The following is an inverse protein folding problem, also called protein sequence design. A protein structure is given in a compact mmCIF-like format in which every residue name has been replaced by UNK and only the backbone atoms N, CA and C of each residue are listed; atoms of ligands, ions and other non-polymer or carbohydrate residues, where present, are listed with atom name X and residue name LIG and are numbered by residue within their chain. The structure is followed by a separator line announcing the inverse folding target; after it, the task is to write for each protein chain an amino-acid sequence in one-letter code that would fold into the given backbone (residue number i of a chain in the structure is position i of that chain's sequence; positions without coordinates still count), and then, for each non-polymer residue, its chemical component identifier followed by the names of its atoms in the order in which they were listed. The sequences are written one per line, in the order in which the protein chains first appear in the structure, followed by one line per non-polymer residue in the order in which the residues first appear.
data_IF_279787931083
#
_entry.id   IF_279787931083
#
_cell.length_a   1.000
_cell.length_b   1.000
_cell.length_c   1.000
_cell.angle_alpha   90.00
_cell.angle_beta   90.00
_cell.angle_gamma   90.00
#
_symmetry.space_group_name_H-M   'P 1'
#
loop_
_entity.id
_entity.type
_entity.pdbx_description
1 polymer ?
#
# COMPACT_ATOMS: atom_id res chain seq x y z
N UNK A 1 -8.20 -32.51 -7.71
CA UNK A 1 -9.43 -33.58 -7.68
C UNK A 1 -10.13 -33.75 -8.74
N UNK A 2 -10.47 -32.86 -10.11
CA UNK A 2 -11.09 -32.78 -11.08
C UNK A 2 -10.78 -32.35 -11.91
N UNK A 3 -9.75 -33.17 -13.20
CA UNK A 3 -9.39 -33.18 -14.28
C UNK A 3 -9.33 -34.15 -14.78
N UNK A 4 -9.99 -35.60 -14.34
CA UNK A 4 -9.05 -37.00 -15.12
C UNK A 4 -10.64 -37.48 -15.90
N UNK A 5 -11.99 -36.39 -16.24
CA UNK A 5 -12.95 -37.31 -16.86
C UNK A 5 -13.07 -36.81 -18.09
N UNK A 6 -11.97 -35.12 -18.33
CA UNK A 6 -12.43 -34.57 -19.64
C UNK A 6 -11.30 -35.44 -20.70
N UNK A 7 -9.98 -35.34 -20.42
CA UNK A 7 -9.30 -36.48 -21.36
C UNK A 7 -10.06 -37.54 -22.28
N UNK A 8 -10.94 -38.30 -21.47
CA UNK A 8 -11.35 -39.78 -22.32
C UNK A 8 -12.61 -39.29 -22.94
N UNK A 9 -12.49 -37.97 -23.23
CA UNK A 9 -14.28 -37.70 -23.84
C UNK A 9 -14.32 -36.89 -24.82
N UNK A 10 -12.60 -36.46 -25.25
CA UNK A 10 -11.72 -35.83 -26.47
C UNK A 10 -11.15 -37.06 -27.46
N UNK A 11 -10.78 -38.32 -26.48
CA UNK A 11 -10.54 -39.31 -27.21
C UNK A 11 -12.01 -39.70 -28.14
N UNK A 12 -13.20 -40.15 -27.22
CA UNK A 12 -13.87 -40.90 -27.66
C UNK A 12 -14.96 -40.33 -28.93
N UNK A 13 -14.90 -38.52 -28.91
CA UNK A 13 -15.35 -37.77 -29.76
C UNK A 13 -14.19 -37.80 -31.26
N UNK A 14 -13.29 -37.96 -31.01
CA UNK A 14 -12.81 -37.95 -32.07
C UNK A 14 -12.94 -39.54 -33.11
N UNK A 15 -12.63 -40.46 -32.14
CA UNK A 15 -13.21 -41.69 -32.78
C UNK A 15 -14.65 -41.82 -33.33
N UNK A 16 -15.62 -41.35 -32.56
CA UNK A 16 -16.76 -41.16 -32.95
C UNK A 16 -16.98 -40.26 -34.18
N UNK A 17 -16.30 -39.30 -34.97
CA UNK A 17 -15.67 -38.61 -36.00
C UNK A 17 -15.47 -39.30 -36.97
N UNK A 18 -14.47 -40.03 -36.74
CA UNK A 18 -13.60 -41.03 -37.73
C UNK A 18 -14.85 -42.16 -37.99
N UNK A 19 -15.65 -42.47 -37.25
CA UNK A 19 -16.13 -43.65 -38.08
C UNK A 19 -17.16 -43.27 -38.75
N UNK A 20 -17.84 -41.99 -38.46
CA UNK A 20 -18.83 -41.23 -39.25
C UNK A 20 -18.46 -41.15 -40.73
N UNK A 21 -17.30 -40.51 -40.69
CA UNK A 21 -17.09 -39.93 -41.89
C UNK A 21 -16.28 -41.07 -42.94
N UNK A 22 -15.62 -42.14 -42.41
CA UNK A 22 -15.97 -43.64 -42.86
C UNK A 22 -17.14 -44.30 -43.34
N UNK A 23 -18.00 -44.15 -42.29
CA UNK A 23 -19.85 -44.69 -42.56
C UNK A 23 -20.46 -43.98 -43.52
N UNK A 24 -20.51 -42.76 -43.83
CA UNK A 24 -20.69 -41.51 -44.78
C UNK A 24 -20.17 -41.36 -46.33
N UNK A 25 -18.35 -42.42 -46.08
CA UNK A 25 -17.68 -42.49 -47.34
C UNK A 25 -18.50 -43.70 -48.18
N UNK A 26 -18.88 -44.73 -47.52
CA UNK A 26 -19.64 -45.96 -47.77
C UNK A 26 -20.90 -45.48 -48.64
N UNK A 27 -22.08 -44.74 -48.38
CA UNK A 27 -22.95 -44.49 -48.94
C UNK A 27 -23.02 -43.32 -50.21
N UNK A 28 -22.13 -42.70 -50.99
CA UNK A 28 -22.13 -42.15 -51.67
C UNK A 28 -21.29 -42.87 -52.80
N UNK A 29 -22.06 -43.43 -54.05
CA UNK A 29 -21.72 -44.22 -54.83
C UNK A 29 -20.36 -43.41 -55.32
N UNK A 30 -19.49 -44.68 -56.19
CA UNK A 30 -18.91 -44.36 -56.94
C UNK A 30 -18.45 -42.48 -58.13
N UNK A 31 -18.07 -41.46 -57.40
CA UNK A 31 -17.14 -40.77 -57.79
C UNK A 31 -16.05 -40.58 -56.67
N UNK A 32 -14.49 -40.63 -57.37
CA UNK A 32 -13.18 -40.29 -56.62
C UNK A 32 -13.45 -38.95 -56.01
N UNK A 33 -14.06 -39.29 -54.89
CA UNK A 33 -13.07 -38.13 -54.01
C UNK A 33 -11.93 -37.92 -53.51
N UNK A 34 -10.95 -37.20 -53.75
CA UNK A 34 -10.06 -37.16 -53.58
C UNK A 34 -9.78 -36.79 -51.60
N UNK A 35 -9.96 -38.00 -50.92
CA UNK A 35 -9.47 -37.37 -49.74
C UNK A 35 -8.22 -36.97 -49.51
N UNK A 36 -7.28 -36.55 -49.81
CA UNK A 36 -6.00 -36.79 -49.53
C UNK A 36 -5.91 -35.20 -49.01
N UNK A 37 -6.16 -34.62 -49.24
CA UNK A 37 -6.00 -32.74 -48.51
C UNK A 37 -6.42 -32.81 -46.98
N UNK A 38 -7.84 -33.33 -47.07
CA UNK A 38 -8.59 -34.07 -45.45
C UNK A 38 -7.63 -34.50 -44.94
N UNK A 39 -6.74 -36.36 -45.10
CA UNK A 39 -6.16 -36.34 -44.34
C UNK A 39 -4.86 -35.80 -44.06
N UNK A 40 -4.15 -35.42 -45.13
CA UNK A 40 -3.27 -34.43 -44.64
C UNK A 40 -3.22 -33.24 -43.68
N UNK A 41 -4.45 -32.76 -43.91
CA UNK A 41 -4.88 -31.62 -42.65
C UNK A 41 -5.60 -32.32 -41.26
N UNK A 42 -5.95 -34.04 -41.39
CA UNK A 42 -6.21 -33.97 -40.04
C UNK A 42 -4.77 -34.65 -39.37
N UNK A 43 -3.98 -35.25 -40.03
CA UNK A 43 -2.45 -35.50 -39.68
C UNK A 43 -1.32 -34.20 -38.90
N UNK A 44 -2.11 -33.03 -39.75
CA UNK A 44 -1.62 -31.82 -39.23
C UNK A 44 -2.10 -31.33 -37.78
N UNK A 45 -3.66 -31.44 -37.61
CA UNK A 45 -3.91 -31.20 -36.73
C UNK A 45 -3.93 -32.22 -35.42
N UNK A 46 -3.62 -33.33 -35.85
CA UNK A 46 -3.64 -34.44 -34.45
C UNK A 46 -2.02 -34.12 -34.02
N UNK A 47 -0.82 -33.41 -34.77
CA UNK A 47 0.47 -33.47 -34.63
C UNK A 47 0.39 -32.24 -33.34
N UNK A 48 -0.51 -31.07 -34.06
CA UNK A 48 -0.68 -30.03 -33.11
C UNK A 48 -1.41 -30.61 -31.83
N UNK A 49 -2.00 -30.89 -31.72
CA UNK A 49 -2.51 -31.40 -30.70
C UNK A 49 -1.98 -32.22 -29.48
N UNK A 50 -1.06 -33.01 -30.32
CA UNK A 50 -0.01 -33.95 -29.35
C UNK A 50 1.23 -33.04 -28.95
N UNK A 51 1.45 -31.75 -29.49
CA UNK A 51 2.26 -30.53 -29.30
C UNK A 51 1.70 -29.71 -27.94
N UNK A 52 0.32 -29.62 -28.36
CA UNK A 52 -0.22 -28.74 -27.30
C UNK A 52 -0.92 -29.37 -25.81
N UNK A 53 -0.79 -31.05 -26.20
CA UNK A 53 -0.61 -31.78 -25.03
C UNK A 53 0.50 -31.74 -24.09
N UNK A 54 1.51 -32.01 -24.89
CA UNK A 54 3.21 -32.15 -24.27
C UNK A 54 3.31 -30.59 -23.37
N UNK A 55 2.75 -29.44 -24.08
CA UNK A 55 3.11 -28.23 -23.35
C UNK A 55 2.41 -28.16 -22.11
N UNK A 56 1.36 -28.78 -22.03
CA UNK A 56 0.05 -28.42 -20.93
C UNK A 56 0.92 -29.40 -19.72
N UNK A 57 1.51 -30.43 -20.30
CA UNK A 57 1.91 -31.47 -19.43
C UNK A 57 2.98 -30.67 -18.85
N UNK A 58 3.93 -29.46 -19.38
CA UNK A 58 5.27 -29.63 -18.72
C UNK A 58 4.73 -28.16 -17.63
N UNK A 59 3.75 -27.03 -18.10
CA UNK A 59 3.27 -26.27 -17.69
C UNK A 59 2.43 -27.00 -16.40
N UNK A 60 2.01 -28.18 -16.43
CA UNK A 60 1.16 -28.76 -15.30
C UNK A 60 2.26 -28.76 -14.14
N UNK A 61 3.30 -29.50 -14.48
CA UNK A 61 4.65 -29.78 -13.86
C UNK A 61 5.34 -28.71 -13.34
N UNK A 62 5.37 -27.94 -14.25
CA UNK A 62 5.94 -26.18 -13.33
C UNK A 62 5.34 -25.47 -12.24
N UNK A 63 3.67 -25.86 -12.59
CA UNK A 63 3.05 -25.26 -11.43
C UNK A 63 3.34 -26.14 -10.34
N UNK A 64 3.20 -27.19 -10.38
CA UNK A 64 3.46 -28.35 -9.27
C UNK A 64 4.95 -27.68 -8.43
N UNK A 65 6.08 -27.58 -9.01
CA UNK A 65 6.95 -27.13 -8.48
C UNK A 65 7.16 -26.33 -8.34
N UNK A 66 6.47 -25.00 -8.49
CA UNK A 66 5.93 -23.70 -8.07
C UNK A 66 5.08 -23.45 -6.61
N UNK A 67 4.51 -24.45 -6.90
CA UNK A 67 3.59 -24.45 -5.35
C UNK A 67 4.02 -25.46 -3.87
N UNK A 68 4.89 -26.19 -4.26
CA UNK A 68 6.08 -27.17 -3.72
C UNK A 68 7.30 -26.17 -3.32
N UNK A 69 7.33 -24.87 -3.92
CA UNK A 69 8.12 -23.78 -3.34
C UNK A 69 7.83 -22.68 -2.56
N UNK A 70 6.40 -22.36 -2.66
CA UNK A 70 5.64 -21.68 -2.70
C UNK A 70 5.51 -22.38 -0.81
N UNK A 71 5.40 -23.41 -0.54
CA UNK A 71 4.97 -24.21 0.80
C UNK A 71 6.08 -24.09 1.50
N UNK A 72 7.14 -24.52 0.79
CA UNK A 72 8.35 -23.98 1.44
C UNK A 72 8.93 -22.75 2.24
N UNK A 73 8.61 -21.93 1.33
CA UNK A 73 8.74 -20.60 1.62
C UNK A 73 7.52 -20.08 2.79
N UNK A 74 6.31 -20.58 2.63
CA UNK A 74 5.80 -20.47 3.82
C UNK A 74 6.03 -20.94 4.94
N UNK A 75 6.55 -22.20 4.97
CA UNK A 75 6.98 -22.77 6.53
C UNK A 75 8.18 -21.98 7.19
N UNK A 76 9.41 -21.42 5.77
CA UNK A 76 10.40 -20.83 6.40
C UNK A 76 9.81 -19.51 7.38
N UNK A 77 8.56 -18.75 6.28
CA UNK A 77 8.13 -17.11 7.26
C UNK A 77 7.39 -17.54 8.51
N UNK A 78 6.91 -18.75 8.81
CA UNK A 78 6.37 -19.24 9.88
C UNK A 78 7.38 -19.72 11.16
N UNK A 79 8.48 -20.01 10.67
CA UNK A 79 9.62 -20.18 11.51
C UNK A 79 10.60 -18.59 11.80
N UNK A 80 11.03 -18.12 10.86
CA UNK A 80 10.63 -16.66 11.49
C UNK A 80 10.15 -16.06 12.35
N UNK A 81 8.99 -16.09 12.15
CA UNK A 81 7.90 -15.23 12.53
C UNK A 81 8.06 -15.75 13.85
N UNK A 82 8.17 -17.34 13.78
CA UNK A 82 8.01 -17.69 15.76
C UNK A 82 9.56 -17.14 16.58
N UNK A 83 10.64 -17.58 15.75
CA UNK A 83 12.11 -16.56 15.71
C UNK A 83 11.41 -15.26 16.70
N UNK A 84 10.71 -14.04 15.86
CA UNK A 84 10.74 -12.66 15.94
C UNK A 84 9.96 -12.64 17.52
N UNK A 85 9.07 -13.72 17.87
CA UNK A 85 8.50 -13.57 19.01
C UNK A 85 8.59 -14.03 19.86
N UNK A 86 9.68 -14.88 19.92
CA UNK A 86 10.47 -15.44 21.22
C UNK A 86 11.78 -14.57 21.23
N UNK A 87 12.17 -13.56 20.54
CA UNK A 87 13.22 -12.86 20.58
C UNK A 87 12.50 -11.61 21.15
N UNK A 88 11.30 -11.34 20.96
CA UNK A 88 10.32 -10.05 21.51
C UNK A 88 9.91 -10.53 23.25
N UNK A 89 9.66 -11.62 23.00
CA UNK A 89 9.40 -12.51 24.61
C UNK A 89 10.64 -11.95 25.43
N UNK A 90 11.77 -12.24 24.56
CA UNK A 90 13.23 -12.26 25.68
C UNK A 90 13.13 -11.08 25.68
N UNK A 91 13.33 -10.06 25.04
CA UNK A 91 13.65 -8.61 25.43
C UNK A 91 12.29 -8.06 26.10
N UNK A 92 11.04 -8.61 26.26
CA UNK A 92 9.75 -8.32 27.62
C UNK A 92 9.81 -9.17 28.61
N UNK A 93 10.91 -9.86 28.84
CA UNK A 93 11.62 -10.64 30.44
C UNK A 93 12.67 -10.02 30.50
N UNK A 94 13.75 -9.59 29.99
CA UNK A 94 14.89 -8.49 30.17
C UNK A 94 14.17 -6.55 30.95
N UNK A 95 13.22 -6.53 30.18
CA UNK A 95 13.04 -5.60 30.75
C UNK A 95 11.96 -5.50 31.79
N UNK A 96 11.49 -6.57 32.05
CA UNK A 96 10.42 -6.89 33.06
C UNK A 96 11.45 -7.22 34.38
N UNK A 97 12.48 -8.00 34.09
CA UNK A 97 13.24 -7.70 35.70
C UNK A 97 14.21 -6.78 36.02
N UNK A 98 14.19 -5.93 35.30
CA UNK A 98 15.48 -5.01 35.65
C UNK A 98 14.82 -3.82 36.59
N UNK A 99 13.10 -3.70 36.65
CA UNK A 99 12.27 -2.46 37.20
C UNK A 99 13.18 -1.17 37.12
N UNK A 100 13.78 -1.28 35.84
CA UNK A 100 13.95 0.40 35.51
C UNK A 100 13.68 0.24 33.46
N UNK A 101 13.16 1.07 32.97
CA UNK A 101 12.71 0.78 31.62
C UNK A 101 13.94 1.06 30.60
N UNK A 102 14.70 0.21 30.27
CA UNK A 102 15.79 0.68 29.43
C UNK A 102 15.81 1.51 28.19
N UNK A 103 14.84 1.94 28.44
CA UNK A 103 14.52 3.24 27.24
C UNK A 103 15.79 4.09 27.24
N UNK A 104 16.29 4.27 26.41
CA UNK A 104 17.68 5.08 25.95
C UNK A 104 17.13 6.79 26.78
N UNK A 105 17.44 7.15 27.53
CA UNK A 105 17.42 8.68 28.02
C UNK A 105 18.49 9.43 26.98
N UNK A 106 17.62 10.10 25.98
CA UNK A 106 19.04 11.06 25.23
C UNK A 106 17.46 12.56 25.26
N UNK A 107 17.50 12.91 26.02
CA UNK A 107 16.44 13.69 25.95
C UNK A 107 17.18 15.22 25.88
N UNK A 108 16.51 16.34 25.50
CA UNK A 108 17.86 17.37 25.59
C UNK A 108 19.36 17.48 24.73
N UNK A 109 19.27 16.11 24.47
CA UNK A 109 20.79 16.15 23.64
C UNK A 109 20.49 16.73 22.31
N UNK A 110 22.06 17.24 21.94
CA UNK A 110 22.76 17.91 20.42
C UNK A 110 22.94 16.27 19.90
N UNK A 111 22.13 16.02 18.71
CA UNK A 111 22.93 14.60 17.99
C UNK A 111 22.92 15.31 16.61
N UNK A 112 23.33 16.41 16.08
CA UNK A 112 23.36 17.24 14.50
C UNK A 112 24.74 16.15 14.19
N UNK A 113 24.25 15.85 13.28
CA UNK A 113 25.26 15.55 12.03
C UNK A 113 25.79 13.86 12.42
N UNK A 114 25.16 12.94 13.85
CA UNK A 114 25.36 12.02 14.50
C UNK A 114 25.29 10.79 13.03
N UNK A 115 25.68 10.05 13.02
CA UNK A 115 25.74 8.68 12.36
C UNK A 115 24.78 7.74 13.27
N UNK A 116 23.69 7.50 13.04
CA UNK A 116 22.83 6.76 13.82
C UNK A 116 22.33 5.47 12.63
N UNK A 117 22.87 5.45 11.79
CA UNK A 117 21.99 4.02 10.86
C UNK A 117 21.27 2.88 11.44
N UNK A 118 20.47 2.67 11.17
CA UNK A 118 20.46 1.23 11.71
C UNK A 118 20.58 1.13 13.71
N UNK A 119 20.61 2.02 14.07
CA UNK A 119 20.51 2.41 15.30
C UNK A 119 18.83 1.65 16.43
N UNK A 120 19.20 0.80 17.41
CA UNK A 120 18.10 0.80 18.05
C UNK A 120 17.69 1.19 18.96
N UNK A 121 16.72 2.42 19.28
CA UNK A 121 15.90 2.64 20.05
C UNK A 121 14.47 2.69 20.41
N UNK A 122 13.86 1.59 20.44
CA UNK A 122 12.46 1.35 20.93
C UNK A 122 12.43 1.82 22.19
N UNK A 123 10.82 2.76 22.56
CA UNK A 123 10.67 3.56 23.28
C UNK A 123 11.74 4.87 24.10
N UNK A 124 12.83 4.89 22.98
CA UNK A 124 14.12 6.11 23.88
C UNK A 124 13.07 7.40 24.18
N UNK A 125 13.45 8.06 25.33
CA UNK A 125 13.15 9.30 25.64
C UNK A 125 14.45 10.13 24.64
N UNK A 126 13.38 10.88 23.73
CA UNK A 126 14.10 11.80 22.98
C UNK A 126 13.28 12.84 22.75
N UNK A 127 13.03 13.34 23.40
CA UNK A 127 12.24 14.82 24.14
C UNK A 127 13.03 15.52 23.95
N UNK A 128 12.79 17.10 23.37
CA UNK A 128 13.38 18.03 22.52
C UNK A 128 14.65 17.83 22.53
N UNK A 129 15.52 16.69 21.69
CA UNK A 129 16.58 16.00 21.49
C UNK A 129 16.44 16.99 19.97
N UNK A 130 17.63 17.51 19.46
CA UNK A 130 18.11 17.78 18.06
C UNK A 130 18.83 16.99 17.27
N UNK A 131 18.41 16.27 16.40
CA UNK A 131 18.90 15.41 15.09
C UNK A 131 18.70 16.21 13.62
N UNK A 132 19.67 17.47 13.74
CA UNK A 132 19.85 18.42 12.65
C UNK A 132 20.88 17.16 11.80
N UNK A 133 20.48 17.62 10.50
CA UNK A 133 21.37 16.69 9.73
C UNK A 133 21.97 15.23 9.91
N UNK A 134 21.18 14.52 11.00
CA UNK A 134 21.86 13.38 11.55
C UNK A 134 20.97 11.71 10.44
N UNK A 135 22.02 11.04 9.88
CA UNK A 135 21.52 9.86 9.87
C UNK A 135 21.12 8.80 10.49
N UNK A 136 19.59 8.64 10.22
CA UNK A 136 18.96 7.77 11.04
C UNK A 136 18.21 6.71 10.46
N UNK A 137 18.81 6.70 9.01
CA UNK A 137 18.06 5.72 8.03
C UNK A 137 18.07 3.86 8.76
N UNK A 138 17.20 3.97 8.31
CA UNK A 138 16.75 2.33 8.67
C UNK A 138 17.05 1.71 10.31
N UNK A 139 16.62 3.04 11.48
CA UNK A 139 16.73 2.92 12.78
C UNK A 139 15.25 2.30 13.10
N UNK A 140 15.30 2.22 14.37
CA UNK A 140 14.27 1.74 14.85
C UNK A 140 14.15 2.04 16.58
N UNK A 141 12.59 3.45 16.00
CA UNK A 141 12.37 4.23 16.89
C UNK A 141 11.45 4.04 17.50
N UNK A 142 10.18 2.89 17.41
CA UNK A 142 8.98 2.70 17.27
C UNK A 142 8.94 2.42 19.08
N UNK A 143 7.65 3.38 19.09
CA UNK A 143 7.21 3.83 20.44
C UNK A 143 8.19 4.71 21.50
N UNK A 144 9.40 5.75 20.26
CA UNK A 144 9.73 6.36 21.20
C UNK A 144 9.15 7.58 21.51
N UNK A 145 9.48 8.30 22.56
CA UNK A 145 8.75 9.93 22.84
C UNK A 145 9.76 10.45 22.47
N UNK A 146 9.18 11.66 21.51
CA UNK A 146 9.92 12.61 20.41
C UNK A 146 9.29 13.63 20.62
N UNK A 147 8.51 14.51 21.67
CA UNK A 147 8.02 15.29 21.63
C UNK A 147 8.91 16.23 21.73
N UNK A 148 8.44 17.52 20.80
CA UNK A 148 9.28 18.72 20.78
C UNK A 148 10.96 18.16 19.96
N UNK A 149 11.25 17.05 19.35
CA UNK A 149 12.67 16.47 18.66
C UNK A 149 12.85 17.55 17.91
N UNK A 150 13.54 18.03 17.06
CA UNK A 150 14.09 18.63 15.63
C UNK A 150 14.88 17.96 14.53
N UNK A 151 14.07 17.20 13.65
CA UNK A 151 14.67 16.46 12.57
C UNK A 151 15.34 17.40 11.25
N UNK A 152 15.50 18.20 11.46
CA UNK A 152 16.33 19.06 10.61
C UNK A 152 16.84 18.96 9.70
N UNK A 153 16.34 18.42 7.86
CA UNK A 153 17.43 17.69 6.98
C UNK A 153 17.83 16.74 7.59
N UNK A 154 17.59 15.83 8.24
CA UNK A 154 17.37 14.74 8.64
C UNK A 154 17.35 13.49 7.71
N UNK A 155 18.48 12.39 7.64
CA UNK A 155 17.97 10.83 6.78
C UNK A 155 17.11 9.87 7.74
N UNK A 156 16.03 9.67 7.74
CA UNK A 156 14.86 8.85 8.13
C UNK A 156 14.60 7.82 7.21
N UNK A 157 15.20 7.80 6.11
CA UNK A 157 14.52 6.67 5.14
C UNK A 157 14.54 5.02 5.60
N UNK A 158 14.02 5.12 5.70
CA UNK A 158 13.34 3.34 6.18
C UNK A 158 13.39 3.43 7.43
N UNK A 159 13.39 4.24 8.17
CA UNK A 159 13.00 4.26 10.05
C UNK A 159 11.85 3.74 10.20
N UNK A 160 11.79 3.02 10.64
CA UNK A 160 10.46 2.14 11.96
C UNK A 160 10.49 2.87 13.05
N UNK A 161 9.11 4.38 12.67
CA UNK A 161 8.33 5.34 13.62
C UNK A 161 7.24 4.76 14.39
N UNK A 162 6.62 3.65 14.47
CA UNK A 162 5.42 3.27 14.56
C UNK A 162 5.21 3.63 15.88
N UNK A 163 4.05 3.70 16.47
CA UNK A 163 3.38 3.88 17.94
C UNK A 163 4.51 5.14 18.61
N UNK A 164 4.95 5.74 17.83
CA UNK A 164 6.12 7.13 18.34
C UNK A 164 4.87 8.19 19.28
N UNK A 165 5.29 9.07 19.94
CA UNK A 165 4.74 9.89 20.63
C UNK A 165 5.48 11.01 20.24
N UNK A 166 5.43 11.65 19.16
CA UNK A 166 6.01 12.96 18.39
C UNK A 166 5.29 14.36 18.47
N UNK A 167 4.34 14.46 19.68
CA UNK A 167 3.64 15.91 18.99
C UNK A 167 4.97 17.14 19.29
N UNK A 168 4.33 18.36 17.88
CA UNK A 168 5.09 19.25 18.06
C UNK A 168 6.33 19.13 17.85
N UNK A 169 7.07 18.19 16.99
CA UNK A 169 8.33 17.69 16.58
C UNK A 169 8.43 18.32 15.21
N UNK A 170 9.66 18.81 14.74
CA UNK A 170 9.75 19.23 13.73
C UNK A 170 10.72 18.55 12.56
N UNK A 171 10.17 18.08 11.42
CA UNK A 171 10.89 17.13 9.75
C UNK A 171 10.92 17.92 8.95
N UNK A 172 11.47 19.26 8.90
CA UNK A 172 11.12 20.33 7.71
C UNK A 172 13.04 19.72 7.03
N UNK A 173 12.55 19.72 5.68
CA UNK A 173 13.47 18.81 5.13
C UNK A 173 13.91 17.47 5.48
N UNK A 174 13.13 17.13 6.26
CA UNK A 174 13.70 14.99 6.78
C UNK A 174 12.87 14.75 5.03
N UNK A 175 14.09 13.43 4.96
CA UNK A 175 13.72 12.28 4.28
C UNK A 175 12.93 11.16 4.91
N UNK A 176 12.10 10.89 4.62
CA UNK A 176 10.95 9.83 5.67
C UNK A 176 10.79 9.15 4.24
N UNK A 177 11.48 8.73 3.21
CA UNK A 177 11.51 7.65 2.05
C UNK A 177 10.95 6.34 2.61
N UNK A 178 10.14 5.84 2.69
CA UNK A 178 9.74 4.26 3.01
C UNK A 178 9.64 4.43 4.45
N UNK A 179 9.65 5.20 5.44
CA UNK A 179 9.30 5.24 6.87
C UNK A 179 8.16 4.69 6.85
N UNK A 180 8.26 3.97 8.44
CA UNK A 180 6.89 3.08 8.86
C UNK A 180 6.52 3.92 10.04
N UNK A 181 5.21 5.00 9.98
CA UNK A 181 4.54 5.93 11.12
C UNK A 181 3.45 5.37 11.11
N UNK A 182 2.70 3.85 11.22
CA UNK A 182 1.43 3.51 11.45
C UNK A 182 1.35 3.74 13.22
N UNK A 183 -0.02 4.24 13.56
CA UNK A 183 -0.02 5.00 14.82
C UNK A 183 0.77 5.47 16.01
N UNK A 184 1.19 6.36 14.62
CA UNK A 184 2.48 7.56 15.07
C UNK A 184 1.29 9.10 15.53
N UNK A 185 1.48 9.26 17.02
CA UNK A 185 1.14 10.38 17.30
C UNK A 185 1.62 11.79 16.90
N UNK A 186 1.67 12.21 15.44
CA UNK A 186 2.41 13.54 15.17
C UNK A 186 1.38 14.96 15.02
N UNK A 187 0.40 14.77 16.32
CA UNK A 187 0.14 16.20 16.51
C UNK A 187 0.58 17.49 16.58
N UNK A 188 -0.03 18.54 15.98
CA UNK A 188 0.71 19.34 15.52
C UNK A 188 2.27 19.26 15.37
N UNK A 189 2.67 18.26 14.53
CA UNK A 189 4.28 18.19 14.09
C UNK A 189 4.22 18.98 12.78
N UNK A 190 5.50 19.38 12.14
CA UNK A 190 5.66 20.56 11.34
C UNK A 190 6.33 19.66 10.31
N UNK A 191 5.85 20.19 9.42
CA UNK A 191 6.61 19.16 7.97
C UNK A 191 6.92 20.40 7.05
N UNK A 192 7.26 20.27 5.92
CA UNK A 192 7.70 21.29 5.02
C UNK A 192 7.34 20.94 3.42
N UNK A 193 7.35 21.76 2.25
CA UNK A 193 7.58 21.08 0.90
C UNK A 193 9.06 20.11 0.24
N UNK A 194 10.06 20.40 1.34
CA UNK A 194 11.23 19.75 1.38
C UNK A 194 10.83 17.88 2.25
N UNK A 195 10.20 17.89 2.91
CA UNK A 195 10.04 16.89 3.62
C UNK A 195 9.38 15.96 2.65
N UNK A 196 9.73 14.89 2.20
CA UNK A 196 9.66 13.39 1.47
C UNK A 196 9.41 12.50 2.43
N UNK A 197 7.73 12.16 1.79
CA UNK A 197 6.80 11.01 2.11
C UNK A 197 6.87 10.18 1.48
N UNK A 198 7.73 9.94 0.03
CA UNK A 198 7.91 8.59 -0.70
C UNK A 198 7.50 7.38 -0.24
N UNK A 199 6.51 6.35 0.25
CA UNK A 199 6.65 5.39 0.08
C UNK A 199 6.27 5.09 1.77
N UNK A 200 6.16 6.22 2.69
CA UNK A 200 5.50 6.21 3.60
C UNK A 200 4.37 5.48 4.19
N UNK A 201 4.21 4.90 5.38
CA UNK A 201 3.52 4.19 6.00
C UNK A 201 2.74 4.97 7.00
N UNK A 202 1.22 5.47 6.88
CA UNK A 202 0.56 6.17 8.00
C UNK A 202 -0.85 5.82 8.36
N UNK A 203 -1.08 4.51 8.42
CA UNK A 203 -1.80 3.74 8.86
C UNK A 203 -2.56 3.94 10.12
N UNK A 204 -3.61 4.59 10.27
CA UNK A 204 -4.24 4.99 11.94
C UNK A 204 -3.07 5.99 12.83
N UNK A 205 -2.26 7.19 11.97
CA UNK A 205 -1.69 7.81 12.24
C UNK A 205 -2.27 9.34 12.88
N UNK A 206 -2.00 9.93 13.63
CA UNK A 206 -2.71 10.97 14.16
C UNK A 206 -2.29 12.47 13.62
N UNK A 207 -2.60 13.17 12.73
CA UNK A 207 -1.65 14.59 12.26
C UNK A 207 -2.77 15.83 12.90
N UNK A 208 -3.86 15.54 14.38
CA UNK A 208 -4.52 16.21 14.51
C UNK A 208 -3.34 17.97 14.52
N UNK A 209 -4.34 18.76 13.76
CA UNK A 209 -3.50 19.90 13.57
C UNK A 209 -1.99 20.14 13.34
N UNK A 210 -1.84 19.14 12.54
CA UNK A 210 -0.53 19.37 12.09
C UNK A 210 0.01 19.95 10.93
N UNK A 211 1.11 20.62 10.57
CA UNK A 211 1.76 21.85 9.61
C UNK A 211 2.32 20.92 8.43
N UNK A 212 1.47 21.03 7.48
CA UNK A 212 1.98 20.36 6.24
C UNK A 212 1.54 20.67 5.10
N UNK A 213 1.58 22.36 4.70
CA UNK A 213 1.04 22.99 3.52
C UNK A 213 2.22 22.34 2.82
N UNK A 214 1.85 22.08 1.17
CA UNK A 214 2.81 21.74 0.32
C UNK A 214 3.41 20.47 0.58
N UNK A 215 2.95 19.69 1.53
CA UNK A 215 3.78 18.40 1.27
C UNK A 215 3.32 17.66 0.19
N UNK A 216 4.58 16.39 0.34
CA UNK A 216 4.56 15.39 -1.25
C UNK A 216 4.12 14.35 -0.14
N UNK A 217 2.53 13.71 -0.67
CA UNK A 217 1.68 12.68 -0.50
C UNK A 217 1.64 11.88 -1.54
N UNK A 218 1.96 12.23 -2.38
CA UNK A 218 1.63 10.99 -4.09
C UNK A 218 1.65 9.74 -3.69
N UNK A 219 0.49 8.88 -4.18
CA UNK A 219 0.36 7.61 -3.50
C UNK A 219 0.62 7.19 -2.28
N UNK A 220 0.50 8.16 -1.26
CA UNK A 220 0.70 7.04 -0.12
C UNK A 220 -0.49 6.73 0.19
N UNK A 221 -0.29 5.89 1.64
CA UNK A 221 -1.21 5.11 1.95
C UNK A 221 -1.54 6.01 3.41
N UNK A 222 -2.46 6.56 3.77
CA UNK A 222 -3.40 7.66 4.42
C UNK A 222 -4.37 7.02 5.21
N UNK A 223 -4.60 5.21 4.77
CA UNK A 223 -5.72 4.73 5.50
C UNK A 223 -6.44 4.95 7.14
N UNK A 224 -6.96 5.72 7.35
CA UNK A 224 -8.04 5.66 9.22
C UNK A 224 -6.88 7.00 9.31
N UNK A 225 -6.16 7.93 9.14
CA UNK A 225 -5.50 8.78 9.26
C UNK A 225 -6.15 9.58 9.69
N UNK A 226 -6.17 10.61 11.12
CA UNK A 226 -6.32 11.99 11.76
C UNK A 226 -5.82 12.91 11.07
N UNK A 227 -6.31 13.37 10.00
CA UNK A 227 -5.95 14.93 9.91
C UNK A 227 -6.94 16.03 10.12
N UNK A 228 -8.10 16.13 11.35
CA UNK A 228 -8.68 16.85 12.02
C UNK A 228 -7.50 18.57 12.21
N UNK A 229 -8.03 19.19 11.54
CA UNK A 229 -7.51 20.72 12.10
C UNK A 229 -6.17 20.76 10.83
N UNK A 230 -5.56 19.82 10.53
CA UNK A 230 -4.45 19.80 9.39
C UNK A 230 -4.44 21.16 8.82
N UNK A 231 -3.22 21.42 8.24
CA UNK A 231 -3.13 22.81 6.97
C UNK A 231 -2.30 21.42 6.14
N UNK A 232 -3.36 21.45 5.32
CA UNK A 232 -2.95 20.05 4.35
C UNK A 232 -2.91 21.27 2.39
N UNK A 233 -2.46 22.65 2.66
CA UNK A 233 -2.78 23.74 1.85
C UNK A 233 -1.79 23.44 0.91
N UNK A 234 -2.11 23.12 -0.63
CA UNK A 234 -1.31 23.11 -1.46
C UNK A 234 -0.79 21.38 -1.55
N UNK A 235 -0.86 20.77 -0.91
CA UNK A 235 -0.32 18.91 -1.00
C UNK A 235 -0.59 18.71 -1.92
N UNK A 236 0.68 17.65 -2.44
CA UNK A 236 -0.34 16.88 -3.46
C UNK A 236 -0.08 15.38 -3.06
N UNK A 237 -1.63 15.47 -2.96
CA UNK A 237 -2.45 13.65 -2.38
C UNK A 237 -2.40 12.91 -3.77
N UNK A 238 -2.50 13.10 -4.95
CA UNK A 238 -2.71 12.44 -6.11
C UNK A 238 -2.29 10.82 -6.19
N UNK A 239 -3.35 10.47 -6.26
CA UNK A 239 -3.49 9.03 -6.09
C UNK A 239 -3.36 8.47 -4.84
N UNK A 240 -3.23 9.23 -3.53
CA UNK A 240 -3.29 8.76 -2.22
C UNK A 240 -4.39 8.04 -1.91
N UNK A 241 -4.70 6.60 -1.33
CA UNK A 241 -5.40 6.31 -0.06
C UNK A 241 -5.79 6.86 1.31
N UNK A 242 -6.70 7.15 0.70
CA UNK A 242 -7.38 8.06 2.31
C UNK A 242 -8.58 7.74 3.11
N UNK A 243 -8.64 6.23 2.77
CA UNK A 243 -10.16 5.62 2.95
C UNK A 243 -10.21 5.89 4.34
N UNK A 244 -11.24 6.13 4.76
CA UNK A 244 -11.47 6.41 6.40
C UNK A 244 -11.02 7.46 6.95
N UNK A 245 -10.41 8.31 6.65
CA UNK A 245 -9.86 9.58 6.86
C UNK A 245 -10.81 10.52 7.70
N UNK A 246 -10.09 11.27 8.99
CA UNK A 246 -11.18 12.43 9.23
C UNK A 246 -10.13 13.56 9.07
N UNK A 247 -10.56 14.09 8.32
CA UNK A 247 -10.36 15.28 7.57
C UNK A 247 -11.36 16.61 7.99
N UNK A 248 -12.02 16.34 9.51
CA UNK A 248 -12.56 17.47 10.07
C UNK A 248 -11.92 19.03 10.01
N UNK A 249 -12.64 19.84 9.63
CA UNK A 249 -11.67 21.40 9.35
C UNK A 249 -10.65 21.78 9.30
N UNK A 250 -9.89 20.44 8.37
CA UNK A 250 -8.90 20.74 7.48
C UNK A 250 -8.68 21.51 6.70
N UNK A 251 -7.78 22.44 6.58
CA UNK A 251 -7.51 22.86 5.20
C UNK A 251 -6.83 22.65 3.77
N UNK A 252 -7.54 22.25 3.01
CA UNK A 252 -7.58 21.66 1.90
C UNK A 252 -7.29 22.58 0.74
N UNK A 253 -6.99 24.14 0.73
CA UNK A 253 -6.87 24.83 0.08
C UNK A 253 -6.30 24.66 -1.03
N UNK A 254 -6.35 24.22 -2.32
CA UNK A 254 -5.46 24.60 -3.66
C UNK A 254 -4.81 23.09 -3.56
N UNK A 255 -5.08 21.85 -2.67
CA UNK A 255 -4.48 20.45 -2.56
C UNK A 255 -4.68 20.10 -4.06
N UNK A 256 -4.11 18.83 -4.44
CA UNK A 256 -4.24 18.42 -5.73
C UNK A 256 -4.71 16.68 -4.80
N UNK A 257 -5.90 16.31 -5.39
CA UNK A 257 -6.40 15.41 -4.98
C UNK A 257 -6.89 14.36 -6.17
N UNK A 258 -6.09 14.38 -7.34
CA UNK A 258 -6.51 13.89 -8.74
C UNK A 258 -6.14 12.24 -8.11
N UNK A 259 -6.86 11.40 -8.58
CA UNK A 259 -7.25 9.84 -8.40
C UNK A 259 -7.17 9.67 -6.93
N UNK A 260 -7.18 10.35 -6.21
CA UNK A 260 -7.35 9.85 -4.51
C UNK A 260 -8.65 9.45 -4.00
N UNK A 261 -8.29 8.06 -3.40
CA UNK A 261 -9.63 7.71 -2.61
C UNK A 261 -10.04 7.92 -1.21
N UNK A 262 -10.87 8.37 -1.39
CA UNK A 262 -11.44 9.35 -0.47
C UNK A 262 -12.48 8.56 0.50
N UNK A 263 -13.09 7.26 0.07
CA UNK A 263 -13.83 6.73 0.42
C UNK A 263 -14.22 6.47 2.23
N UNK A 264 -15.63 7.08 2.66
CA UNK A 264 -15.51 6.64 3.83
C UNK A 264 -15.04 7.66 4.32
N UNK A 265 -14.37 9.04 4.19
CA UNK A 265 -13.47 10.14 4.94
C UNK A 265 -14.76 11.13 5.52
N UNK A 266 -14.14 11.49 6.42
CA UNK A 266 -15.24 13.02 6.76
C UNK A 266 -14.52 14.11 6.85
N UNK A 267 -15.00 15.19 5.65
CA UNK A 267 -14.69 16.49 5.41
C UNK A 267 -15.82 17.28 6.28
N UNK A 268 -16.30 17.20 7.17
CA UNK A 268 -17.16 18.05 7.63
C UNK A 268 -16.29 19.54 8.25
N UNK A 269 -16.90 20.76 8.02
CA UNK A 269 -16.01 21.72 8.33
C UNK A 269 -14.82 22.02 7.16
N UNK A 270 -14.41 21.01 6.45
CA UNK A 270 -13.08 21.31 5.63
C UNK A 270 -13.51 22.29 4.96
N UNK A 271 -12.50 22.37 4.52
CA UNK A 271 -11.84 23.94 3.40
C UNK A 271 -10.83 23.45 1.94
N UNK A 272 -12.00 23.61 0.99
CA UNK A 272 -11.37 22.94 -0.23
C UNK A 272 -11.07 23.70 -1.26
N UNK A 273 -11.42 25.24 -1.45
CA UNK A 273 -11.48 25.94 -2.02
C UNK A 273 -10.14 26.18 -3.25
N UNK A 274 -10.53 25.74 -4.59
CA UNK A 274 -9.48 25.87 -5.56
C UNK A 274 -8.33 24.49 -5.12
N UNK A 275 -9.17 23.43 -4.95
CA UNK A 275 -8.77 22.20 -5.04
C UNK A 275 -8.79 21.54 -6.16
N UNK A 276 -7.73 20.53 -6.10
CA UNK A 276 -8.19 19.76 -8.09
C UNK A 276 -8.75 18.43 -7.27
N UNK A 277 -9.36 17.48 -7.73
CA UNK A 277 -10.17 16.30 -7.27
C UNK A 277 -10.44 15.99 -8.43
N UNK A 278 -10.05 15.74 -9.93
CA UNK A 278 -10.61 15.13 -10.96
C UNK A 278 -9.98 13.08 -10.50
N UNK A 279 -10.86 12.99 -11.03
CA UNK A 279 -11.17 10.78 -11.11
C UNK A 279 -10.88 10.74 -9.17
N UNK A 280 -10.99 11.63 -8.20
CA UNK A 280 -11.30 11.34 -6.99
C UNK A 280 -12.44 10.08 -6.35
N UNK A 281 -12.31 9.26 -5.61
CA UNK A 281 -13.01 8.11 -4.96
C UNK A 281 -13.59 9.17 -3.99
N UNK A 282 -15.13 9.42 -4.48
CA UNK A 282 -15.97 10.35 -2.89
C UNK A 282 -16.97 9.22 -2.67
N UNK A 283 -16.70 7.94 -2.63
CA UNK A 283 -17.88 6.93 -2.45
C UNK A 283 -18.03 7.13 -0.49
N UNK A 284 -18.99 7.46 -0.33
CA UNK A 284 -19.92 7.63 1.02
C UNK A 284 -18.92 8.56 1.95
N UNK A 285 -18.59 9.54 1.07
CA UNK A 285 -17.99 10.72 1.75
C UNK A 285 -18.79 12.08 2.82
N UNK A 286 -18.55 12.24 3.88
CA UNK A 286 -19.50 13.24 4.69
C UNK A 286 -19.18 14.62 4.58
N UNK A 287 -19.83 15.04 3.81
CA UNK A 287 -19.62 16.52 3.45
C UNK A 287 -21.00 17.45 3.96
N UNK A 288 -20.38 17.73 6.00
CA UNK A 288 -21.16 18.84 6.36
C UNK A 288 -20.93 19.91 6.58
N UNK A 289 -21.38 20.58 6.14
CA UNK A 289 -20.75 22.80 6.21
C UNK A 289 -19.11 21.96 5.35
N UNK A 290 -19.17 21.74 4.57
CA UNK A 290 -17.84 21.60 3.97
C UNK A 290 -17.44 23.06 2.40
N UNK A 291 -16.35 23.81 2.66
CA UNK A 291 -16.30 24.81 1.29
C UNK A 291 -15.70 23.71 0.40
N UNK A 292 -16.54 23.34 -0.69
CA UNK A 292 -16.30 22.90 -1.95
C UNK A 292 -15.43 23.75 -2.67
N UNK A 293 -14.55 22.94 -3.76
CA UNK A 293 -13.51 23.61 -4.69
C UNK A 293 -13.60 25.03 -5.11
N UNK A 294 -14.89 24.47 -5.55
CA UNK A 294 -15.55 26.22 -6.66
C UNK A 294 -15.63 27.44 -5.30
N UNK A 295 -15.30 27.34 -3.94
CA UNK A 295 -15.66 28.02 -2.84
C UNK A 295 -16.93 28.26 -2.44
N UNK A 296 -18.37 27.32 -3.01
CA UNK A 296 -19.37 27.23 -2.34
C UNK A 296 -19.85 25.86 -1.15
N UNK A 297 -20.79 26.36 -0.52
CA UNK A 297 -20.99 25.05 0.92
C UNK A 297 -21.43 23.85 0.23
N UNK A 298 -20.92 23.31 0.86
CA UNK A 298 -21.73 21.50 0.35
C UNK A 298 -23.12 21.68 0.98
N UNK A 299 -23.77 22.24 2.01
CA UNK A 299 -24.97 22.33 2.55
C UNK A 299 -26.21 23.29 1.39
N UNK A 300 -25.58 23.91 0.47
CA UNK A 300 -26.05 24.58 -0.49
C UNK A 300 -26.26 23.89 -1.59
N UNK A 301 -25.38 22.67 -1.68
CA UNK A 301 -25.23 22.00 -2.90
C UNK A 301 -25.98 20.45 -2.66
N UNK A 302 -26.71 20.33 -2.58
CA UNK A 302 -27.43 19.01 -1.64
C UNK A 302 -26.26 18.06 -0.97
N UNK A 303 -25.49 18.85 0.14
CA UNK A 303 -24.95 18.14 1.20
C UNK A 303 -23.53 17.15 0.52
N UNK A 304 -23.12 17.73 -0.45
CA UNK A 304 -21.93 16.93 -1.42
C UNK A 304 -21.08 18.06 -1.68
N UNK A 305 -20.02 17.88 -2.59
CA UNK A 305 -18.84 18.82 -3.31
C UNK A 305 -18.92 17.81 -4.55
N UNK A 306 -19.59 17.07 -5.12
CA UNK A 306 -19.15 16.26 -6.19
C UNK A 306 -19.09 16.56 -7.36
N UNK A 307 -20.10 17.50 -7.91
CA UNK A 307 -20.28 18.55 -8.44
C UNK A 307 -19.28 20.01 -8.52
N UNK A 308 -19.08 19.69 -8.08
CA UNK A 308 -18.10 21.22 -7.68
C UNK A 308 -16.58 21.27 -7.81
N UNK A 309 -16.12 19.81 -8.28
CA UNK A 309 -14.90 19.86 -7.99
C UNK A 309 -14.06 20.37 -9.63
N UNK A 310 -12.50 20.56 -8.82
CA UNK A 310 -12.12 21.44 -9.86
C UNK A 310 -11.36 20.11 -11.18
N UNK A 311 -11.84 20.39 -12.39
CA UNK A 311 -11.24 19.53 -13.53
C UNK A 311 -9.73 20.35 -13.84
#
# INVERSE_FOLDING_TARGET
FYFTPMMKEVDVTLLSIMIIVSSLAGCIGEEEYDTSEYESQIAELELQLIEANNTSTDLMLQLENANVSIEMMHSQVTELILQLENANATIEAMQSQSGNSYAADMSTNNLDGASLSGAYLPYANLRYTRFWTTDLSNANLSGADMAHAEFYNSNLFGVDLSYVYSPNAWYHGADLTNADLSSADLTSAKFDYETDFTGVIFTDALFFNAQMSNAQLTNAILIGVDFAWADLTGADLSGADMTGTDLMYADLRLANMEGTDLTDADLTNAELTDSLGQDADLTNVTWNNTICPDGTNSDDNGNTCENNLLI
#
